data_IF_025701158235
#
_entry.id   IF_025701158235
#
_cell.length_a   1.000
_cell.length_b   1.000
_cell.length_c   1.000
_cell.angle_alpha   90.00
_cell.angle_beta   90.00
_cell.angle_gamma   90.00
#
_symmetry.space_group_name_H-M   'P 1'
#
loop_
_entity.id
_entity.type
_entity.pdbx_description
1 polymer ?
#
# COMPACT_ATOMS: atom_id res chain seq x y z
N UNK A 1 -9.99 4.92 -29.21
CA UNK A 1 -10.72 4.60 -27.95
C UNK A 1 -9.26 3.78 -27.28
N UNK A 2 -8.90 4.21 -26.58
CA UNK A 2 -7.79 3.08 -25.54
C UNK A 2 -9.15 2.13 -24.69
N UNK A 3 -8.20 1.15 -25.04
CA UNK A 3 -8.70 -0.01 -24.42
C UNK A 3 -8.27 0.04 -23.05
N UNK A 4 -9.02 -0.24 -22.58
CA UNK A 4 -8.58 -0.19 -20.54
C UNK A 4 -8.07 -1.95 -20.49
N UNK A 5 -6.85 -1.77 -20.18
CA UNK A 5 -6.24 -2.81 -20.19
C UNK A 5 -6.72 -3.68 -18.87
N UNK A 6 -7.42 -4.94 -19.55
CA UNK A 6 -8.15 -5.84 -18.96
C UNK A 6 -7.03 -6.66 -18.27
N UNK A 7 -6.64 -6.39 -16.91
CA UNK A 7 -5.79 -6.76 -15.46
C UNK A 7 -6.97 -8.41 -15.11
N UNK A 8 -6.36 -9.13 -14.84
CA UNK A 8 -7.29 -10.25 -14.22
C UNK A 8 -7.30 -9.83 -12.88
N UNK A 9 -8.85 -9.82 -12.01
CA UNK A 9 -8.74 -9.27 -10.86
C UNK A 9 -7.84 -9.23 -9.82
N UNK A 10 -7.03 -10.63 -9.80
CA UNK A 10 -6.15 -11.16 -8.88
C UNK A 10 -4.77 -10.69 -8.99
N UNK A 11 -4.33 -9.83 -10.39
CA UNK A 11 -3.21 -9.38 -10.60
C UNK A 11 -3.27 -7.54 -9.85
N UNK A 12 -4.19 -7.27 -9.90
CA UNK A 12 -5.23 -6.04 -9.62
C UNK A 12 -5.11 -5.57 -8.13
N UNK A 13 -5.23 -7.20 -7.34
CA UNK A 13 -5.25 -6.93 -5.86
C UNK A 13 -3.34 -7.04 -5.76
N UNK A 14 -2.79 -7.86 -6.23
CA UNK A 14 -1.39 -7.97 -6.05
C UNK A 14 -0.69 -6.63 -6.14
N UNK A 15 -0.85 -6.04 -7.45
CA UNK A 15 -0.79 -4.73 -7.66
C UNK A 15 -0.89 -3.66 -6.13
N UNK A 16 -2.11 -3.47 -6.28
CA UNK A 16 -2.40 -2.71 -5.21
C UNK A 16 -1.55 -2.91 -3.91
N UNK A 17 -1.58 -3.60 -3.15
CA UNK A 17 -0.81 -4.49 -2.10
C UNK A 17 0.63 -4.03 -2.23
N UNK A 18 1.23 -4.14 -3.74
CA UNK A 18 2.86 -3.86 -3.71
C UNK A 18 2.74 -1.83 -3.71
N UNK A 19 1.53 -1.34 -4.37
CA UNK A 19 1.44 0.15 -4.18
C UNK A 19 1.52 0.74 -2.85
N UNK A 20 0.97 0.24 -2.08
CA UNK A 20 0.41 0.46 -0.41
C UNK A 20 1.80 0.07 0.40
N UNK A 21 2.87 -1.13 -0.06
CA UNK A 21 4.18 -1.14 0.18
C UNK A 21 4.59 -0.47 -0.26
N UNK A 22 5.38 0.02 -1.04
CA UNK A 22 6.16 1.23 -1.85
C UNK A 22 5.79 2.72 -1.22
N UNK A 23 4.54 2.94 -0.83
CA UNK A 23 4.26 3.91 -0.94
C UNK A 23 4.18 4.42 0.76
N UNK A 24 4.07 3.21 1.60
CA UNK A 24 4.75 3.04 3.29
C UNK A 24 6.28 3.68 2.96
N UNK A 25 7.15 2.76 2.10
CA UNK A 25 8.16 2.79 2.13
C UNK A 25 8.90 4.34 1.77
N UNK A 26 7.97 4.67 1.01
CA UNK A 26 8.55 6.01 0.42
C UNK A 26 7.93 7.24 2.02
N UNK A 27 6.80 7.46 2.21
CA UNK A 27 6.90 7.86 3.95
C UNK A 27 7.64 7.67 4.67
N UNK A 28 8.61 6.38 4.58
CA UNK A 28 9.44 6.01 6.32
C UNK A 28 10.59 7.29 5.60
N UNK A 29 11.22 7.00 4.27
CA UNK A 29 12.22 7.75 3.54
C UNK A 29 11.78 9.24 3.59
N UNK A 30 10.84 9.50 3.83
CA UNK A 30 10.53 11.06 3.76
C UNK A 30 10.41 11.50 5.00
N UNK A 31 9.70 10.96 6.23
CA UNK A 31 10.53 11.03 7.23
C UNK A 31 11.46 10.88 7.96
N UNK A 32 12.50 10.06 7.58
CA UNK A 32 13.89 9.60 8.41
C UNK A 32 14.80 11.12 7.29
N UNK A 33 14.08 11.65 6.30
CA UNK A 33 15.14 13.14 5.78
C UNK A 33 14.53 14.61 6.24
N UNK A 34 13.21 14.24 7.11
CA UNK A 34 12.59 15.46 7.30
C UNK A 34 13.60 15.95 8.58
N UNK A 35 13.67 17.27 8.81
CA UNK A 35 14.16 18.45 9.87
C UNK A 35 13.39 18.45 10.78
N UNK A 36 11.86 19.02 10.10
CA UNK A 36 11.10 19.83 10.60
C UNK A 36 10.16 18.60 11.59
N UNK A 37 9.74 18.50 12.79
CA UNK A 37 9.17 17.60 13.49
C UNK A 37 7.87 17.20 13.11
N UNK A 38 7.17 18.59 12.60
CA UNK A 38 5.92 18.49 12.45
C UNK A 38 5.75 17.49 10.64
N UNK A 39 6.20 17.60 10.17
CA UNK A 39 6.46 17.25 8.70
C UNK A 39 7.09 15.89 9.06
N UNK A 40 8.05 15.49 9.69
CA UNK A 40 7.91 13.90 10.48
C UNK A 40 7.30 13.46 10.76
N UNK A 41 6.46 13.70 11.71
CA UNK A 41 5.12 13.04 12.54
C UNK A 41 3.90 12.98 11.35
N UNK A 42 3.97 13.79 10.77
CA UNK A 42 2.71 13.64 9.27
C UNK A 42 3.50 12.83 8.11
N UNK A 43 4.44 12.45 7.75
CA UNK A 43 4.74 11.28 6.96
C UNK A 43 4.95 9.45 7.91
N UNK A 44 5.49 9.77 9.09
CA UNK A 44 5.55 8.82 10.23
C UNK A 44 4.16 8.09 10.18
N UNK A 45 2.75 9.21 10.42
CA UNK A 45 1.26 9.19 10.18
C UNK A 45 1.07 8.31 8.93
N UNK A 46 1.09 8.77 7.80
CA UNK A 46 1.18 8.27 6.72
C UNK A 46 1.41 7.37 6.38
N UNK A 47 3.24 6.91 6.40
CA UNK A 47 3.34 5.38 6.75
C UNK A 47 2.34 4.29 7.37
N UNK A 48 2.46 5.06 8.64
CA UNK A 48 1.24 4.22 9.24
C UNK A 48 -0.36 3.47 8.57
N UNK A 49 -0.27 4.40 8.22
CA UNK A 49 -1.89 4.45 7.91
C UNK A 49 -1.66 3.44 6.03
N UNK A 50 -0.46 3.39 5.25
CA UNK A 50 0.08 2.32 4.43
C UNK A 50 -0.40 1.00 4.55
N UNK A 51 0.59 1.07 5.94
CA UNK A 51 0.76 -0.24 6.49
C UNK A 51 -0.58 -0.56 7.04
N UNK A 52 -1.46 -0.25 7.18
CA UNK A 52 -2.91 -0.21 7.72
C UNK A 52 -3.81 -0.71 6.97
N UNK A 53 -3.45 -0.06 5.37
CA UNK A 53 -4.23 -0.51 4.24
C UNK A 53 -3.73 -1.77 3.41
N UNK A 54 -2.22 -2.26 3.31
CA UNK A 54 -1.16 -3.25 3.04
C UNK A 54 -2.46 -4.45 4.06
N UNK A 55 -2.20 -4.42 5.27
CA UNK A 55 -2.62 -5.23 6.22
C UNK A 55 -4.43 -5.95 5.30
N UNK A 56 -5.18 -4.82 5.55
CA UNK A 56 -6.66 -4.73 5.08
C UNK A 56 -6.74 -5.72 3.90
N UNK A 57 -6.00 -4.94 2.69
CA UNK A 57 -5.93 -5.44 1.49
C UNK A 57 -5.33 -6.71 1.47
N UNK A 58 -4.04 -7.43 2.32
CA UNK A 58 -3.66 -8.87 2.12
C UNK A 58 -5.18 -9.59 2.47
N UNK A 59 -4.94 -8.96 3.86
CA UNK A 59 -6.14 -9.93 4.64
C UNK A 59 -7.72 -10.40 3.69
N UNK A 60 -8.14 -9.53 2.66
CA UNK A 60 -9.25 -9.72 1.67
C UNK A 60 -8.94 -10.67 0.34
N UNK A 61 -7.66 -10.38 -0.12
CA UNK A 61 -6.71 -11.34 -0.89
C UNK A 61 -6.59 -12.62 -0.30
N UNK A 62 -6.33 -12.63 0.70
CA UNK A 62 -6.12 -14.69 0.85
C UNK A 62 -7.84 -15.28 1.07
N UNK A 63 -8.75 -13.66 1.53
CA UNK A 63 -10.08 -14.17 1.52
C UNK A 63 -10.95 -15.01 0.40
N UNK A 64 -9.98 -13.88 -0.88
CA UNK A 64 -11.19 -13.87 -1.87
C UNK A 64 -10.31 -15.16 -2.85
N UNK A 65 -8.56 -15.15 -3.01
CA UNK A 65 -8.15 -16.01 -3.91
C UNK A 65 -6.97 -17.34 -2.86
N UNK A 66 -7.38 -16.85 -1.95
CA UNK A 66 -6.83 -18.30 -1.11
C UNK A 66 -7.14 -18.71 0.12
N UNK A 67 -8.43 -19.43 -0.02
CA UNK A 67 -9.34 -19.60 1.11
C UNK A 67 -8.82 -20.91 2.33
N UNK A 68 -7.75 -21.57 1.82
CA UNK A 68 -7.45 -22.74 2.61
C UNK A 68 -6.05 -22.65 2.92
N UNK A 69 -5.26 -21.60 2.45
CA UNK A 69 -4.18 -21.03 3.68
C UNK A 69 -4.27 -20.91 4.88
#
# INVERSE_FOLDING_TARGET
MASRPSFEPEETWRMVIDQEARSRELYERLAALAEDEAVRSLFTFLAGEEARHERMLRDEYERAFMPDL
#
